data_IF_049586814261
#
_entry.id   IF_049586814261
#
_cell.length_a   1.000
_cell.length_b   1.000
_cell.length_c   1.000
_cell.angle_alpha   90.00
_cell.angle_beta   90.00
_cell.angle_gamma   90.00
#
_symmetry.space_group_name_H-M   'P 1'
#
loop_
_entity.id
_entity.type
_entity.pdbx_description
1 polymer ?
#
# COMPACT_ATOMS: atom_id res chain seq x y z
N UNK A 1 8.61 12.24 -41.70
CA UNK A 1 8.06 13.07 -40.37
C UNK A 1 8.63 12.02 -39.54
N UNK A 2 9.09 13.15 -38.32
CA UNK A 2 9.69 12.28 -37.02
C UNK A 2 8.74 12.84 -35.96
N UNK A 3 7.99 11.67 -35.68
CA UNK A 3 7.04 11.51 -34.16
C UNK A 3 7.99 11.75 -33.54
N UNK A 4 7.80 13.02 -32.59
CA UNK A 4 8.27 12.99 -31.19
C UNK A 4 7.78 12.24 -30.13
N UNK A 5 8.22 11.85 -29.51
CA UNK A 5 8.06 11.20 -28.21
C UNK A 5 7.94 11.51 -27.43
N UNK A 6 6.40 11.84 -26.41
CA UNK A 6 6.00 12.41 -25.50
C UNK A 6 6.74 11.99 -24.26
N UNK A 7 7.95 13.47 -23.96
CA UNK A 7 8.69 13.65 -22.87
C UNK A 7 7.86 13.83 -21.89
N UNK A 8 7.18 12.94 -21.21
CA UNK A 8 6.42 13.31 -19.76
C UNK A 8 8.10 12.86 -19.08
N UNK A 9 8.88 13.56 -19.14
CA UNK A 9 9.88 13.44 -18.10
C UNK A 9 9.13 14.19 -16.95
N UNK A 10 9.07 13.66 -15.73
CA UNK A 10 8.99 14.37 -14.48
C UNK A 10 10.13 14.84 -14.27
N UNK A 11 10.58 16.21 -14.83
CA UNK A 11 11.82 16.97 -14.69
C UNK A 11 11.28 17.35 -13.18
N UNK A 12 11.70 16.69 -12.08
CA UNK A 12 12.26 17.83 -10.79
C UNK A 12 12.43 18.73 -11.22
N UNK A 13 11.49 19.49 -11.42
CA UNK A 13 11.38 21.11 -11.43
C UNK A 13 12.09 21.75 -9.57
N UNK A 14 13.55 22.00 -10.28
CA UNK A 14 14.15 22.15 -9.02
C UNK A 14 13.75 24.00 -8.35
N UNK A 15 13.03 24.78 -9.34
CA UNK A 15 12.34 25.39 -9.11
C UNK A 15 11.10 25.74 -7.85
N UNK A 16 10.89 24.28 -7.46
CA UNK A 16 9.65 23.85 -6.39
C UNK A 16 10.17 23.17 -5.55
N UNK A 17 10.75 23.70 -4.18
CA UNK A 17 10.96 23.35 -2.98
C UNK A 17 10.08 22.47 -2.72
N UNK A 18 9.19 21.18 -2.89
CA UNK A 18 8.29 20.60 -2.45
C UNK A 18 8.41 19.36 -1.29
N UNK A 19 7.51 18.99 -0.02
CA UNK A 19 7.38 17.87 0.75
C UNK A 19 8.33 17.32 0.03
N UNK A 20 7.97 16.70 -0.90
CA UNK A 20 8.76 15.16 -1.66
C UNK A 20 10.07 15.42 -1.81
N UNK A 21 10.51 16.44 -2.69
CA UNK A 21 11.88 17.01 -3.04
C UNK A 21 12.27 16.79 -2.10
N UNK A 22 12.17 17.57 -1.09
CA UNK A 22 12.85 17.34 0.57
C UNK A 22 13.26 16.50 0.89
N UNK A 23 12.00 15.35 1.00
CA UNK A 23 12.25 13.85 1.59
C UNK A 23 12.94 13.36 0.59
N UNK A 24 13.25 13.23 -0.35
CA UNK A 24 14.06 12.78 -1.55
C UNK A 24 15.45 13.36 -1.18
N UNK A 25 15.69 14.85 -1.28
CA UNK A 25 17.24 14.87 -0.57
C UNK A 25 17.69 14.61 0.34
N UNK A 26 16.36 14.56 1.34
CA UNK A 26 16.82 14.34 2.89
C UNK A 26 17.01 12.66 2.71
N UNK A 27 16.97 11.91 2.29
CA UNK A 27 17.24 10.33 1.89
C UNK A 27 18.50 9.91 1.09
N UNK A 28 18.19 11.09 0.07
CA UNK A 28 19.87 11.09 -0.54
C UNK A 28 21.21 11.17 0.13
N UNK A 29 20.80 12.32 1.31
CA UNK A 29 22.19 12.67 1.91
C UNK A 29 21.92 11.90 3.47
N UNK A 30 21.07 11.17 3.62
CA UNK A 30 21.23 10.37 4.29
C UNK A 30 22.12 8.79 4.04
N UNK A 31 22.04 8.57 3.00
CA UNK A 31 22.72 7.49 2.31
C UNK A 31 24.21 7.72 1.96
N UNK A 32 24.27 9.06 1.40
CA UNK A 32 25.83 9.28 1.40
C UNK A 32 25.90 9.72 2.71
N UNK A 33 25.38 9.78 4.07
CA UNK A 33 25.85 10.38 5.09
C UNK A 33 26.92 8.67 5.58
N UNK A 34 25.89 7.80 5.90
CA UNK A 34 25.94 6.53 5.89
C UNK A 34 26.95 5.92 4.90
N UNK A 35 27.35 5.91 3.78
CA UNK A 35 28.49 5.43 3.33
C UNK A 35 29.40 5.91 3.48
N UNK A 36 29.74 7.29 4.00
CA UNK A 36 30.91 8.38 4.56
C UNK A 36 31.20 7.83 5.76
N UNK A 37 30.79 7.50 6.59
CA UNK A 37 30.39 6.83 7.87
C UNK A 37 30.74 5.79 7.97
N UNK A 38 30.51 4.80 7.36
CA UNK A 38 31.05 3.56 7.11
C UNK A 38 32.67 3.73 6.70
N UNK A 39 32.55 4.48 5.77
CA UNK A 39 34.19 4.11 5.31
C UNK A 39 35.03 4.84 6.17
N UNK A 40 34.47 5.68 6.97
CA UNK A 40 35.54 6.78 8.01
C UNK A 40 35.90 5.41 9.46
N UNK A 41 34.76 5.06 9.83
CA UNK A 41 34.66 3.90 10.91
C UNK A 41 34.17 3.22 11.10
N UNK A 42 34.76 1.84 10.15
CA UNK A 42 34.51 0.60 9.88
C UNK A 42 34.12 -0.17 10.91
N UNK A 43 35.27 0.32 12.16
CA UNK A 43 35.32 -0.53 13.33
C UNK A 43 33.70 -0.36 14.10
N UNK A 44 32.75 1.27 13.76
CA UNK A 44 32.11 1.36 14.67
C UNK A 44 30.78 0.45 13.98
N UNK A 45 30.94 0.60 12.56
CA UNK A 45 29.68 -0.21 11.98
C UNK A 45 29.66 -1.68 12.69
N UNK A 46 30.99 -2.30 12.66
CA UNK A 46 30.87 -3.50 13.12
C UNK A 46 30.55 -3.64 14.21
N UNK A 47 31.16 -2.65 14.78
CA UNK A 47 30.51 -2.70 16.69
C UNK A 47 28.57 -2.74 16.56
N UNK A 48 27.91 -2.03 16.06
CA UNK A 48 26.62 -1.48 15.79
C UNK A 48 25.93 -3.02 14.76
N UNK A 49 26.55 -3.42 14.26
CA UNK A 49 25.90 -4.74 13.44
C UNK A 49 26.12 -6.28 14.10
N UNK A 50 27.11 -6.25 14.78
CA UNK A 50 27.36 -7.53 15.53
C UNK A 50 26.70 -7.40 17.06
N UNK A 51 25.84 -6.27 17.43
CA UNK A 51 24.60 -6.15 18.09
C UNK A 51 23.21 -5.98 17.65
N UNK A 52 23.19 -6.12 16.43
CA UNK A 52 22.08 -6.38 15.70
C UNK A 52 21.30 -4.95 15.35
N UNK A 53 21.84 -4.04 15.18
CA UNK A 53 21.58 -2.41 15.44
C UNK A 53 22.11 -1.82 14.01
N UNK A 54 21.09 -1.61 12.59
CA UNK A 54 21.04 -0.91 11.63
C UNK A 54 21.22 0.31 12.17
N UNK A 55 22.30 1.18 11.73
CA UNK A 55 22.76 2.37 11.97
C UNK A 55 21.68 3.52 11.01
N UNK A 56 21.15 2.71 9.85
CA UNK A 56 20.41 3.29 9.13
C UNK A 56 18.41 3.33 9.50
N UNK A 57 18.53 2.50 10.30
CA UNK A 57 17.45 2.41 11.24
C UNK A 57 17.48 2.99 12.41
N UNK A 58 18.57 3.56 13.32
CA UNK A 58 18.44 4.47 14.62
C UNK A 58 17.35 5.17 14.51
N UNK A 59 17.00 6.23 13.77
CA UNK A 59 16.05 7.26 13.43
C UNK A 59 14.69 6.23 14.01
N UNK A 60 14.42 5.30 13.11
CA UNK A 60 13.11 4.14 13.30
C UNK A 60 13.11 3.51 14.84
N UNK A 61 14.02 3.35 15.52
CA UNK A 61 13.69 3.25 16.96
C UNK A 61 13.75 4.64 18.13
N UNK A 62 14.43 5.55 17.64
CA UNK A 62 14.07 6.57 17.89
C UNK A 62 12.97 7.45 17.46
N UNK A 63 12.30 7.30 16.63
CA UNK A 63 11.15 7.47 15.92
C UNK A 63 10.05 7.42 16.39
N UNK A 64 10.39 5.64 17.25
CA UNK A 64 9.48 4.80 17.98
C UNK A 64 8.87 5.73 18.98
N UNK A 65 9.75 5.61 19.77
CA UNK A 65 9.79 6.63 21.07
C UNK A 65 9.97 8.21 21.18
N UNK A 66 10.30 9.17 20.17
CA UNK A 66 9.95 10.16 19.94
C UNK A 66 8.38 10.19 19.30
N UNK A 67 8.27 9.59 18.68
CA UNK A 67 6.71 9.73 17.58
C UNK A 67 5.46 9.03 19.06
N UNK A 68 5.80 7.78 19.47
CA UNK A 68 5.13 7.58 21.04
C UNK A 68 4.94 9.03 21.95
N UNK A 69 6.05 9.85 22.40
CA UNK A 69 6.22 11.07 23.35
C UNK A 69 5.27 11.91 22.40
N UNK A 70 5.69 12.34 20.85
CA UNK A 70 5.21 13.58 20.49
C UNK A 70 3.77 13.03 20.19
N UNK A 71 3.15 11.97 19.89
CA UNK A 71 1.73 11.87 19.79
C UNK A 71 0.96 11.54 20.78
N UNK A 72 1.60 11.53 22.31
CA UNK A 72 0.67 11.56 23.40
C UNK A 72 0.53 12.93 23.99
N UNK A 73 2.04 13.64 23.57
CA UNK A 73 1.99 15.24 24.02
C UNK A 73 1.24 15.83 23.31
N UNK A 74 0.78 15.58 21.65
CA UNK A 74 0.43 16.29 20.55
C UNK A 74 -1.44 16.29 21.05
N UNK A 75 -1.64 15.05 21.36
CA UNK A 75 -3.19 14.05 21.63
C UNK A 75 -3.37 14.77 23.09
N UNK A 76 -2.91 15.17 23.81
CA UNK A 76 -3.29 15.79 25.11
C UNK A 76 -2.86 17.49 24.98
N UNK A 77 -2.45 18.09 24.20
CA UNK A 77 -2.41 18.80 24.13
C UNK A 77 -3.02 19.88 22.45
N UNK A 78 -3.67 19.19 22.04
CA UNK A 78 -4.70 19.14 20.65
C UNK A 78 -5.90 19.83 21.07
N UNK A 79 -6.11 21.24 21.20
CA UNK A 79 -7.90 21.50 21.05
C UNK A 79 -8.47 21.43 20.19
N UNK A 80 -9.56 20.63 20.73
CA UNK A 80 -10.50 20.22 19.82
C UNK A 80 -11.01 21.18 18.88
N UNK A 81 -10.47 21.56 17.80
CA UNK A 81 -10.67 22.20 16.45
C UNK A 81 -9.88 20.96 15.33
N UNK A 82 -12.05 21.02 14.92
CA UNK A 82 -11.43 20.74 13.20
C UNK A 82 -12.04 19.04 12.73
N UNK A 83 -12.15 18.45 13.75
CA UNK A 83 -13.11 17.05 13.78
C UNK A 83 -14.02 17.01 13.72
N UNK A 84 -14.88 17.91 12.98
CA UNK A 84 -16.39 18.45 13.23
C UNK A 84 -17.60 17.16 12.38
N UNK A 85 -17.42 16.28 11.99
CA UNK A 85 -17.51 14.74 11.46
C UNK A 85 -17.09 13.82 11.60
N UNK A 86 -15.91 13.27 12.67
CA UNK A 86 -15.78 11.58 12.99
C UNK A 86 -17.25 11.63 14.08
N UNK A 87 -18.00 12.20 14.64
CA UNK A 87 -18.74 11.28 15.79
C UNK A 87 -19.29 10.20 15.26
N UNK A 88 -19.78 9.84 14.23
CA UNK A 88 -20.53 8.75 14.07
C UNK A 88 -19.37 6.98 14.23
N UNK A 89 -17.95 7.02 13.71
CA UNK A 89 -18.02 5.81 14.13
C UNK A 89 -17.04 5.28 14.92
N UNK A 90 -16.90 6.06 16.52
CA UNK A 90 -17.17 5.37 17.67
C UNK A 90 -17.98 5.49 18.44
N UNK A 91 -19.72 5.68 17.75
CA UNK A 91 -20.41 5.42 18.31
C UNK A 91 -21.21 4.18 17.64
N UNK A 92 -20.95 4.53 16.08
CA UNK A 92 -21.28 2.53 15.95
C UNK A 92 -20.21 1.47 15.99
N UNK A 93 -19.25 1.90 16.41
CA UNK A 93 -18.08 0.83 16.90
C UNK A 93 -18.71 0.37 18.60
N UNK A 94 -18.63 1.14 19.18
CA UNK A 94 -19.07 1.01 20.57
C UNK A 94 -20.57 0.24 20.46
N UNK A 95 -21.47 1.04 20.01
CA UNK A 95 -22.88 0.33 19.97
C UNK A 95 -22.45 -1.31 19.26
N UNK A 96 -21.83 -1.58 18.70
CA UNK A 96 -21.19 -3.14 18.16
C UNK A 96 -21.05 -3.62 19.48
N UNK A 97 -19.82 -3.49 20.12
CA UNK A 97 -19.54 -3.85 20.81
C UNK A 97 -19.84 -4.05 22.86
N UNK A 98 -20.69 -3.18 22.26
CA UNK A 98 -21.61 -3.03 23.68
C UNK A 98 -22.89 -3.87 23.73
N UNK A 99 -23.25 -4.75 22.73
CA UNK A 99 -24.12 -5.51 22.60
C UNK A 99 -25.29 -4.71 22.38
N UNK A 100 -25.86 -3.56 22.15
CA UNK A 100 -27.06 -2.85 22.20
C UNK A 100 -27.87 -3.02 20.65
N UNK A 101 -28.62 -3.72 21.11
CA UNK A 101 -29.04 -4.24 19.59
C UNK A 101 -30.57 -3.38 19.16
N UNK A 102 -29.64 -1.70 18.81
CA UNK A 102 -31.14 -0.72 18.61
C UNK A 102 -30.08 0.27 16.87
N UNK A 103 -28.68 -0.07 16.84
CA UNK A 103 -28.53 0.45 15.57
C UNK A 103 -28.95 -0.20 14.28
N UNK A 104 -29.44 -0.05 13.51
CA UNK A 104 -29.79 -0.94 12.21
C UNK A 104 -28.11 -1.41 12.18
N UNK A 105 -28.10 -2.81 12.29
CA UNK A 105 -26.61 -3.78 11.76
C UNK A 105 -25.95 -3.24 10.42
N UNK A 106 -25.12 -2.18 10.04
CA UNK A 106 -24.68 -1.76 9.05
C UNK A 106 -23.95 -2.56 8.68
N UNK A 107 -23.62 -3.67 7.42
CA UNK A 107 -22.32 -4.43 7.27
C UNK A 107 -21.19 -3.02 7.37
N UNK A 108 -20.48 -4.06 7.51
CA UNK A 108 -18.85 -3.02 7.45
C UNK A 108 -18.50 -2.42 6.31
N UNK A 109 -18.74 -3.49 5.39
CA UNK A 109 -18.54 -3.13 3.96
C UNK A 109 -19.17 -1.74 3.69
N UNK A 110 -20.40 -1.61 4.27
CA UNK A 110 -20.93 -0.60 3.80
C UNK A 110 -20.69 0.82 4.73
N UNK A 111 -20.21 0.41 6.03
CA UNK A 111 -19.70 1.56 6.98
C UNK A 111 -18.57 2.23 6.27
N UNK A 112 -17.62 1.09 5.67
CA UNK A 112 -16.02 1.41 4.71
C UNK A 112 -16.79 2.25 3.45
N UNK A 113 -17.41 1.81 2.46
CA UNK A 113 -18.35 2.54 1.60
C UNK A 113 -18.99 3.96 2.09
N UNK A 114 -19.29 3.79 3.12
CA UNK A 114 -19.92 5.21 3.73
C UNK A 114 -18.61 6.44 4.00
N UNK A 115 -17.57 6.12 4.91
CA UNK A 115 -16.03 6.65 4.97
C UNK A 115 -14.92 7.05 3.90
N UNK A 116 -15.51 5.78 3.36
CA UNK A 116 -14.53 6.44 1.79
C UNK A 116 -15.11 7.54 0.95
N UNK A 117 -16.35 7.25 1.13
CA UNK A 117 -17.48 8.66 -0.02
C UNK A 117 -16.89 10.03 0.76
N UNK A 118 -16.98 9.91 1.99
CA UNK A 118 -17.16 10.74 2.79
C UNK A 118 -15.31 11.58 2.79
N UNK A 119 -14.62 11.12 2.97
CA UNK A 119 -12.99 11.56 2.70
C UNK A 119 -12.01 11.48 1.35
N UNK A 120 -12.84 10.78 0.15
CA UNK A 120 -11.69 10.62 -0.91
C UNK A 120 -12.43 11.78 -1.71
N UNK A 121 -11.27 12.32 -2.45
CA UNK A 121 -12.11 13.50 -3.34
C UNK A 121 -12.58 12.78 -4.57
N UNK A 122 -13.49 13.90 -5.55
CA UNK A 122 -14.36 13.14 -6.30
C UNK A 122 -13.82 12.97 -7.30
N UNK A 123 -12.72 13.63 -7.65
CA UNK A 123 -11.66 12.81 -9.26
C UNK A 123 -10.82 12.29 -8.33
N UNK A 124 -10.58 10.75 -9.04
CA UNK A 124 -8.95 10.11 -8.49
C UNK A 124 -7.95 10.87 -8.73
N UNK A 125 -6.89 10.45 -8.35
CA UNK A 125 -6.03 11.21 -8.55
C UNK A 125 -4.50 10.84 -7.19
N UNK A 126 -3.71 11.62 -6.73
CA UNK A 126 -2.71 11.41 -5.58
C UNK A 126 -3.90 11.90 -4.37
N UNK A 127 -3.56 11.45 -3.30
CA UNK A 127 -4.33 12.06 -1.80
C UNK A 127 -3.14 12.75 -1.56
N UNK A 128 -3.44 13.86 -0.40
CA UNK A 128 -2.65 14.58 0.71
C UNK A 128 -2.37 13.52 1.67
N UNK A 129 -1.21 13.90 2.43
CA UNK A 129 -0.86 13.06 3.25
C UNK A 129 -1.97 13.04 4.75
N UNK A 130 -2.88 13.89 5.05
CA UNK A 130 -4.08 14.07 5.76
C UNK A 130 -4.96 13.20 5.92
N UNK A 131 -5.29 13.09 4.49
CA UNK A 131 -6.60 12.22 3.20
C UNK A 131 -5.65 10.93 3.52
N UNK A 132 -4.59 10.58 3.58
CA UNK A 132 -3.59 8.95 3.48
C UNK A 132 -4.52 8.84 5.03
N UNK A 133 -3.57 9.36 6.39
CA UNK A 133 -3.29 9.33 7.50
C UNK A 133 -5.22 8.68 7.87
N UNK A 134 -5.99 9.25 7.76
CA UNK A 134 -7.32 8.99 7.78
C UNK A 134 -7.80 8.09 7.72
N UNK A 135 -7.19 7.56 6.09
CA UNK A 135 -7.60 6.50 5.65
C UNK A 135 -6.92 5.22 6.30
N UNK A 136 -5.91 5.29 6.73
CA UNK A 136 -4.77 4.61 7.48
C UNK A 136 -6.01 3.67 8.68
N UNK A 137 -6.75 5.19 8.97
CA UNK A 137 -7.60 4.82 10.76
C UNK A 137 -8.62 4.32 10.43
N UNK A 138 -9.04 4.50 9.26
CA UNK A 138 -10.72 3.82 8.81
C UNK A 138 -9.98 2.24 8.72
N UNK A 139 -8.97 2.31 7.74
CA UNK A 139 -8.89 0.48 7.65
C UNK A 139 -8.58 -0.06 8.44
N UNK A 140 -7.47 0.33 9.97
CA UNK A 140 -7.44 -0.26 10.99
C UNK A 140 -8.71 -0.26 12.16
N UNK A 141 -9.71 0.18 11.59
CA UNK A 141 -11.09 -0.01 12.52
C UNK A 141 -11.75 -0.69 11.78
N UNK A 142 -12.26 -0.99 10.71
CA UNK A 142 -13.20 -1.07 10.12
C UNK A 142 -12.74 -2.82 9.40
N UNK A 143 -11.22 -3.19 9.06
CA UNK A 143 -10.87 -3.83 8.09
C UNK A 143 -10.34 -4.55 9.05
N UNK A 144 -9.36 -4.15 10.26
CA UNK A 144 -8.78 -4.48 11.18
C UNK A 144 -7.28 -5.09 10.67
N UNK A 145 -6.68 -4.28 9.25
CA UNK A 145 -5.26 -4.59 8.91
C UNK A 145 -4.58 -3.29 9.40
N UNK A 146 -3.37 -3.38 9.76
CA UNK A 146 -2.62 -2.27 9.58
C UNK A 146 -2.23 -1.28 8.64
N UNK A 147 -2.77 -1.43 7.65
CA UNK A 147 -2.12 -0.39 6.55
C UNK A 147 -1.44 0.86 6.48
N UNK A 148 -0.73 1.03 5.67
CA UNK A 148 0.09 2.54 5.27
C UNK A 148 -0.08 2.69 4.08
N UNK A 149 0.15 4.49 4.05
CA UNK A 149 0.35 4.65 2.54
C UNK A 149 1.72 4.96 2.53
N UNK A 150 2.80 4.69 3.96
CA UNK A 150 4.41 4.64 3.09
C UNK A 150 4.64 4.19 4.95
N UNK A 151 5.79 2.91 4.21
CA UNK A 151 6.24 2.16 5.23
C UNK A 151 7.41 2.09 4.64
N UNK A 152 8.56 1.89 6.23
CA UNK A 152 9.71 1.84 6.16
C UNK A 152 10.67 3.07 5.15
N UNK A 153 9.67 4.21 5.42
CA UNK A 153 10.44 5.53 4.31
C UNK A 153 10.25 5.38 2.90
N UNK A 154 9.55 4.32 2.07
CA UNK A 154 9.03 4.17 1.11
C UNK A 154 7.19 4.80 0.87
N UNK A 155 7.24 5.07 -0.11
CA UNK A 155 5.80 5.66 -0.54
C UNK A 155 5.37 5.44 -2.35
N UNK A 156 4.39 4.85 -2.56
CA UNK A 156 3.75 4.73 -3.77
C UNK A 156 3.80 6.27 -4.64
N UNK A 157 3.65 6.04 -5.66
CA UNK A 157 3.50 7.60 -6.28
C UNK A 157 1.92 8.37 -6.50
N UNK A 158 1.40 7.12 -6.26
CA UNK A 158 -0.06 7.61 -5.39
C UNK A 158 -0.66 6.44 -4.89
N UNK A 159 -1.62 6.69 -3.71
CA UNK A 159 -2.54 5.62 -3.04
C UNK A 159 -3.86 5.66 -3.45
N UNK A 160 -4.50 6.81 -4.17
CA UNK A 160 -5.84 6.04 -5.26
C UNK A 160 -5.33 6.57 -6.35
N UNK A 161 -5.97 5.06 -7.25
CA UNK A 161 -5.59 5.75 -8.86
C UNK A 161 -6.72 4.21 -9.55
N UNK A 162 -6.46 4.19 -10.76
CA UNK A 162 -7.22 3.12 -11.49
C UNK A 162 -6.10 1.46 -11.38
N UNK A 163 -6.80 0.75 -10.82
CA UNK A 163 -6.23 -0.18 -11.46
C UNK A 163 -7.20 -1.18 -12.33
N UNK A 164 -6.25 -1.93 -13.11
CA UNK A 164 -6.95 -2.53 -14.14
C UNK A 164 -6.18 -4.67 -14.80
N UNK A 165 -6.71 -5.42 -14.79
CA UNK A 165 -6.08 -6.36 -15.12
C UNK A 165 -5.18 -6.33 -16.27
N UNK A 166 -4.14 -7.30 -15.63
CA UNK A 166 -2.69 -7.91 -15.84
C UNK A 166 -2.78 -9.40 -16.24
N UNK A 167 -1.80 -10.03 -17.09
CA UNK A 167 -1.61 -10.96 -17.44
C UNK A 167 -1.03 -12.02 -16.34
N UNK A 168 -1.55 -13.73 -16.62
CA UNK A 168 -0.63 -14.13 -15.52
C UNK A 168 1.26 -14.08 -15.56
N UNK A 169 1.64 -13.92 -14.73
CA UNK A 169 3.07 -14.26 -14.31
C UNK A 169 3.70 -15.27 -14.51
N UNK A 170 5.04 -15.61 -15.15
CA UNK A 170 5.52 -16.86 -15.42
C UNK A 170 5.97 -17.01 -13.59
N UNK A 171 5.95 -18.56 -13.44
CA UNK A 171 5.89 -19.23 -11.98
C UNK A 171 7.55 -19.53 -12.11
N UNK A 172 7.71 -20.24 -13.65
CA UNK A 172 8.99 -21.09 -13.62
C UNK A 172 9.37 -21.37 -15.02
N UNK A 173 10.34 -21.72 -15.94
CA UNK A 173 10.67 -21.94 -16.99
C UNK A 173 9.73 -23.24 -17.30
N UNK A 174 9.16 -22.85 -18.91
CA UNK A 174 8.12 -23.43 -19.37
C UNK A 174 6.67 -23.64 -18.74
N UNK A 175 6.53 -22.63 -18.08
CA UNK A 175 4.72 -22.37 -17.91
C UNK A 175 4.15 -22.10 -18.74
N UNK A 176 3.02 -22.58 -18.56
CA UNK A 176 1.56 -22.04 -19.59
C UNK A 176 0.88 -22.05 -18.58
N UNK A 177 -0.18 -21.43 -19.34
CA UNK A 177 -1.71 -21.28 -19.10
C UNK A 177 -2.61 -22.49 -18.78
N UNK A 178 -2.16 -23.78 -18.76
CA UNK A 178 -2.35 -25.14 -18.53
C UNK A 178 -2.53 -25.29 -16.96
N UNK A 179 -2.03 -24.66 -16.65
CA UNK A 179 -1.14 -24.74 -15.04
C UNK A 179 -1.51 -23.38 -13.91
N UNK A 180 -2.16 -22.69 -15.20
CA UNK A 180 -2.97 -21.55 -14.17
C UNK A 180 -4.12 -21.75 -13.66
N UNK A 181 -5.10 -21.38 -12.78
CA UNK A 181 -6.06 -21.20 -12.56
C UNK A 181 -7.00 -20.75 -13.22
N UNK A 182 -8.06 -21.07 -13.35
CA UNK A 182 -8.73 -20.78 -14.55
C UNK A 182 -9.76 -20.30 -14.35
N UNK A 183 -10.35 -19.05 -14.60
CA UNK A 183 -11.17 -17.90 -14.35
C UNK A 183 -12.74 -18.33 -15.40
N UNK A 184 -14.20 -18.19 -14.84
CA UNK A 184 -14.97 -18.37 -14.91
C UNK A 184 -15.28 -17.97 -16.86
N UNK A 185 -14.68 -16.60 -17.18
CA UNK A 185 -15.15 -15.75 -17.93
C UNK A 185 -13.79 -14.96 -18.27
N UNK A 186 -12.86 -15.14 -19.72
CA UNK A 186 -12.09 -14.37 -20.03
C UNK A 186 -10.97 -13.75 -18.98
N UNK A 187 -10.19 -14.84 -19.24
CA UNK A 187 -8.83 -14.87 -18.95
C UNK A 187 -7.87 -13.68 -19.71
N UNK A 188 -7.25 -13.43 -18.94
CA UNK A 188 -6.02 -12.44 -19.93
C UNK A 188 -4.53 -12.91 -20.17
N UNK A 189 -4.99 -14.57 -20.01
CA UNK A 189 -3.74 -14.50 -20.33
C UNK A 189 -2.06 -15.00 -20.04
N UNK A 190 -1.29 -15.79 -20.63
CA UNK A 190 0.22 -15.32 -19.86
C UNK A 190 0.86 -13.80 -20.41
N UNK A 191 1.54 -13.43 -19.68
CA UNK A 191 2.25 -12.50 -20.11
C UNK A 191 3.48 -12.99 -21.10
N UNK A 192 3.81 -11.77 -21.96
CA UNK A 192 4.74 -12.25 -23.04
C UNK A 192 5.83 -12.80 -22.77
N UNK A 193 6.62 -11.79 -21.45
CA UNK A 193 7.83 -11.81 -20.94
C UNK A 193 8.03 -12.31 -19.04
N UNK A 194 9.09 -12.16 -18.61
CA UNK A 194 9.62 -12.22 -17.40
C UNK A 194 8.71 -10.87 -16.83
N UNK A 195 8.17 -10.30 -16.18
CA UNK A 195 8.03 -9.38 -15.19
C UNK A 195 9.04 -8.99 -14.57
N UNK A 196 9.53 -7.35 -13.72
CA UNK A 196 10.54 -7.05 -13.34
C UNK A 196 11.26 -8.00 -11.82
N UNK A 197 10.68 -8.66 -11.76
CA UNK A 197 10.71 -9.73 -10.59
C UNK A 197 11.24 -11.17 -11.11
N UNK A 198 11.33 -11.39 -12.55
CA UNK A 198 11.94 -12.97 -12.81
C UNK A 198 10.68 -13.52 -12.84
N UNK A 199 10.69 -14.79 -12.09
CA UNK A 199 9.74 -16.03 -11.83
C UNK A 199 9.43 -15.49 -10.75
N UNK A 200 7.71 -15.52 -10.54
CA UNK A 200 6.93 -15.16 -9.38
C UNK A 200 6.09 -16.59 -8.65
N UNK A 201 6.58 -16.79 -7.65
CA UNK A 201 6.22 -18.17 -7.14
C UNK A 201 4.74 -18.14 -7.08
N UNK A 202 4.33 -19.58 -7.22
CA UNK A 202 2.36 -19.59 -7.24
C UNK A 202 1.97 -18.85 -6.01
N UNK A 203 2.32 -19.04 -4.95
CA UNK A 203 1.62 -18.50 -3.53
C UNK A 203 1.35 -17.03 -3.86
N UNK A 204 2.18 -16.12 -4.98
CA UNK A 204 2.33 -14.88 -4.98
C UNK A 204 1.93 -14.35 -6.11
N UNK A 205 1.91 -15.23 -6.96
CA UNK A 205 0.88 -14.97 -8.26
C UNK A 205 -0.46 -15.09 -8.38
N UNK A 206 -0.94 -16.28 -7.57
CA UNK A 206 -2.39 -15.79 -7.45
C UNK A 206 -2.93 -14.31 -7.06
N UNK A 207 -2.21 -13.61 -6.42
CA UNK A 207 -2.69 -12.43 -5.33
C UNK A 207 -1.42 -11.69 -5.29
N UNK A 208 -1.52 -11.21 -6.68
CA UNK A 208 -0.21 -10.09 -7.49
C UNK A 208 -0.73 -8.78 -7.49
N UNK A 209 -0.25 -7.46 -7.11
CA UNK A 209 -0.31 -6.30 -7.41
C UNK A 209 0.56 -6.34 -8.51
N UNK A 210 0.21 -4.87 -9.47
CA UNK A 210 1.29 -4.32 -10.16
C UNK A 210 1.72 -2.41 -9.59
N UNK A 211 2.43 -1.95 -9.25
CA UNK A 211 2.59 -0.87 -9.26
C UNK A 211 3.75 0.08 -9.85
N UNK A 212 3.69 0.99 -9.86
CA UNK A 212 4.91 2.25 -10.78
C UNK A 212 5.61 1.94 -10.55
N UNK A 213 6.57 1.30 -9.85
CA UNK A 213 7.97 1.29 -9.48
C UNK A 213 8.41 2.20 -10.10
N UNK A 214 8.85 2.18 -11.78
CA UNK A 214 9.86 2.55 -12.84
C UNK A 214 9.70 4.42 -12.56
N UNK A 215 8.50 4.78 -12.17
CA UNK A 215 8.36 6.52 -11.87
C UNK A 215 8.65 6.54 -10.74
N UNK A 216 9.15 6.13 -9.91
CA UNK A 216 9.50 6.56 -8.70
C UNK A 216 10.40 7.75 -8.86
N UNK A 217 10.66 8.96 -8.22
CA UNK A 217 11.91 9.80 -8.43
C UNK A 217 12.72 9.84 -8.40
N UNK A 218 13.56 8.79 -7.63
CA UNK A 218 14.37 8.09 -7.41
C UNK A 218 14.55 6.47 -7.81
N UNK A 219 14.15 6.30 -8.67
CA UNK A 219 14.47 5.22 -9.12
C UNK A 219 15.90 4.83 -9.96
N UNK A 220 15.91 5.42 -10.46
CA UNK A 220 17.67 5.65 -11.39
C UNK A 220 18.58 5.64 -10.76
N UNK A 221 18.22 6.04 -8.99
CA UNK A 221 19.66 6.36 -8.59
C UNK A 221 19.23 4.71 -7.76
N UNK A 222 17.81 5.06 -6.84
CA UNK A 222 17.82 3.83 -6.10
C UNK A 222 17.67 1.92 -6.68
N UNK A 223 18.01 2.03 -7.45
CA UNK A 223 17.06 1.07 -8.43
C UNK A 223 17.23 -0.55 -7.71
N UNK A 224 18.36 -0.70 -7.53
CA UNK A 224 18.53 -2.50 -6.76
C UNK A 224 17.41 -2.37 -5.70
N UNK A 225 18.30 -1.05 -4.82
CA UNK A 225 17.48 -0.94 -3.43
C UNK A 225 15.73 -1.00 -3.51
N UNK A 226 15.31 0.15 -4.48
CA UNK A 226 13.67 -0.21 -4.27
C UNK A 226 13.23 -1.38 -5.06
N UNK A 227 13.64 -1.84 -5.94
CA UNK A 227 13.44 -3.29 -6.60
C UNK A 227 13.13 -4.27 -5.34
N UNK A 228 14.38 -4.62 -4.97
CA UNK A 228 14.22 -5.76 -3.74
C UNK A 228 13.26 -4.79 -2.68
N UNK A 229 13.03 -4.07 -1.87
CA UNK A 229 12.07 -3.43 -1.26
C UNK A 229 11.00 -3.66 -1.36
N UNK A 230 10.31 -3.25 -2.97
CA UNK A 230 9.19 -3.45 -2.97
C UNK A 230 8.47 -5.11 -3.63
N UNK A 231 9.90 -5.75 -4.14
CA UNK A 231 9.45 -7.13 -3.99
C UNK A 231 8.81 -8.01 -2.92
N UNK A 232 7.37 -8.29 -3.25
CA UNK A 232 6.46 -9.20 -2.42
C UNK A 232 6.00 -8.12 -1.61
N UNK A 233 6.04 -6.94 -1.43
CA UNK A 233 5.44 -6.13 -0.23
C UNK A 233 4.29 -6.55 -0.84
N UNK A 234 3.44 -6.73 0.92
CA UNK A 234 1.78 -6.77 0.62
C UNK A 234 1.36 -5.10 0.88
N UNK A 235 0.47 -4.98 0.20
CA UNK A 235 -0.43 -4.04 0.14
C UNK A 235 -2.05 -5.12 -0.10
N UNK A 236 -2.92 -3.89 0.64
CA UNK A 236 -4.31 -3.68 1.01
C UNK A 236 -4.61 -3.13 -0.31
N UNK A 237 -5.44 -3.38 -1.61
CA UNK A 237 -6.19 -2.62 -3.10
C UNK A 237 -7.66 -2.75 -2.11
N UNK A 238 -8.17 -1.72 -1.83
CA UNK A 238 -10.02 -1.36 -1.39
C UNK A 238 -10.65 -0.74 -3.04
N UNK A 239 -11.48 -1.67 -3.79
CA UNK A 239 -12.34 -0.93 -4.98
C UNK A 239 -13.30 0.03 -3.93
N UNK A 240 -13.51 1.32 -4.52
CA UNK A 240 -14.15 2.28 -3.76
C UNK A 240 -15.37 2.49 -4.36
N UNK A 241 -15.99 1.62 -4.94
CA UNK A 241 -17.25 1.92 -6.30
C UNK A 241 -18.19 1.22 -4.70
N UNK A 242 -17.70 -0.48 -4.70
CA UNK A 242 -18.38 -1.51 -3.68
C UNK A 242 -17.39 -1.86 -2.39
N UNK A 243 -16.36 -1.56 -2.29
CA UNK A 243 -16.02 -1.92 -0.51
C UNK A 243 -15.24 -3.31 -0.98
N UNK A 244 -15.43 -3.75 -2.20
CA UNK A 244 -14.12 -5.19 -2.33
C UNK A 244 -12.74 -4.81 -1.56
N UNK A 245 -12.00 -5.84 -0.87
CA UNK A 245 -10.73 -5.28 -0.16
C UNK A 245 -10.20 -6.84 -0.75
N UNK A 246 -8.94 -6.80 -0.61
CA UNK A 246 -8.04 -7.57 -1.06
C UNK A 246 -6.96 -7.39 -0.26
N UNK A 247 -5.71 -8.46 -0.01
CA UNK A 247 -4.53 -8.24 0.32
C UNK A 247 -3.73 -8.64 -1.15
N UNK A 248 -2.94 -8.20 -1.28
CA UNK A 248 -1.73 -8.73 -2.41
C UNK A 248 -0.22 -8.50 -2.18
N UNK A 249 0.15 -9.29 -2.81
CA UNK A 249 2.20 -9.04 -3.26
C UNK A 249 2.65 -8.15 -4.35
N UNK A 250 3.16 -6.98 -4.61
CA UNK A 250 3.21 -6.44 -5.31
C UNK A 250 4.54 -7.49 -5.99
N UNK A 251 4.19 -8.10 -7.47
CA UNK A 251 5.20 -9.31 -8.11
C UNK A 251 5.89 -8.22 -9.47
N UNK A 252 5.12 -6.99 -9.99
CA UNK A 252 5.24 -6.71 -10.98
C UNK A 252 5.36 -4.80 -10.79
N UNK A 253 6.11 -4.29 -12.45
CA UNK A 253 6.42 -3.21 -12.48
C UNK A 253 5.17 -2.40 -13.54
N UNK A 254 4.59 -0.81 -13.74
CA UNK A 254 3.62 -0.72 -13.69
C UNK A 254 2.41 -1.05 -13.95
N UNK A 255 1.52 -0.32 -14.41
CA UNK A 255 1.45 -0.39 -15.68
C UNK A 255 1.80 0.83 -16.36
N UNK A 256 2.58 0.61 -17.86
CA UNK A 256 3.13 1.85 -17.98
C UNK A 256 2.34 3.25 -17.46
N UNK A 257 2.42 4.45 -17.72
CA UNK A 257 1.73 5.68 -17.52
C UNK A 257 0.85 6.31 -18.50
N UNK A 258 0.97 5.59 -19.74
CA UNK A 258 0.24 5.72 -20.84
C UNK A 258 -1.26 4.94 -21.24
N UNK A 259 -0.98 4.10 -20.42
CA UNK A 259 -2.86 3.01 -20.37
C UNK A 259 -3.39 3.87 -19.06
N UNK A 260 -3.12 4.75 -18.52
CA UNK A 260 -4.12 5.70 -18.05
C UNK A 260 -4.44 4.73 -15.77
N UNK A 261 -3.80 4.50 -16.17
CA UNK A 261 -3.91 2.79 -15.46
C UNK A 261 -2.14 3.70 -14.13
N UNK A 262 -2.78 3.34 -12.67
CA UNK A 262 -1.96 3.72 -11.80
C UNK A 262 -1.57 2.15 -11.67
N UNK A 263 -1.94 0.92 -11.22
CA UNK A 263 -2.11 -0.05 -10.20
C UNK A 263 -2.49 -1.37 -11.48
N UNK A 264 -1.70 -2.30 -11.25
CA UNK A 264 -2.25 -3.85 -11.85
C UNK A 264 -2.88 -4.37 -10.99
N UNK A 265 -3.54 -5.78 -11.16
CA UNK A 265 -4.06 -6.74 -10.20
C UNK A 265 -3.80 -7.98 -11.31
N UNK A 266 -3.71 -8.65 -10.41
CA UNK A 266 -3.88 -10.26 -11.33
C UNK A 266 -4.98 -10.71 -11.46
N UNK A 267 -5.45 -11.48 -12.62
CA UNK A 267 -7.02 -11.80 -12.86
C UNK A 267 -7.49 -12.13 -11.91
N UNK A 268 -6.72 -12.89 -10.82
CA UNK A 268 -8.01 -13.50 -9.53
C UNK A 268 -7.94 -11.71 -8.91
N UNK A 269 -6.69 -11.20 -8.48
CA UNK A 269 -7.00 -9.94 -7.69
C UNK A 269 -8.10 -9.07 -9.00
N UNK A 270 -8.47 -8.95 -9.62
CA UNK A 270 -9.78 -8.31 -10.58
C UNK A 270 -10.60 -8.63 -10.41
N UNK A 271 -10.85 -10.28 -10.85
CA UNK A 271 -12.26 -10.84 -10.42
C UNK A 271 -12.96 -10.92 -9.18
N UNK A 272 -12.18 -10.98 -7.94
CA UNK A 272 -12.98 -10.35 -6.74
C UNK A 272 -13.16 -9.22 -6.88
N UNK A 273 -12.51 -8.38 -7.55
CA UNK A 273 -12.51 -6.97 -7.05
C UNK A 273 -14.00 -6.47 -7.75
N UNK A 274 -14.28 -6.61 -8.33
CA UNK A 274 -15.15 -6.46 -9.32
C UNK A 274 -16.12 -7.06 -10.44
N UNK A 275 -15.79 -8.52 -10.12
CA UNK A 275 -16.33 -9.75 -11.53
C UNK A 275 -15.44 -9.88 -12.76
N UNK A 276 -15.84 -11.19 -13.40
CA UNK A 276 -15.19 -11.04 -14.32
C UNK A 276 -14.92 -9.91 -15.60
N UNK A 277 -16.03 -9.13 -15.95
CA UNK A 277 -15.83 -7.81 -16.67
C UNK A 277 -15.17 -6.15 -16.06
N UNK A 278 -14.62 -6.59 -14.83
CA UNK A 278 -13.54 -5.83 -14.64
C UNK A 278 -12.79 -5.50 -15.04
N UNK A 279 -12.42 -4.66 -15.99
CA UNK A 279 -11.27 -4.81 -16.63
C UNK A 279 -10.40 -3.40 -16.08
N UNK A 280 -10.96 -2.31 -15.45
CA UNK A 280 -10.71 -1.30 -15.19
C UNK A 280 -11.36 -0.61 -14.23
N UNK A 281 -10.92 0.08 -12.87
CA UNK A 281 -11.38 0.87 -11.95
C UNK A 281 -10.78 1.47 -10.80
N UNK A 282 -11.52 2.31 -10.00
CA UNK A 282 -10.86 3.23 -8.97
C UNK A 282 -10.45 2.28 -8.08
N UNK A 283 -9.37 1.98 -7.58
CA UNK A 283 -8.92 1.66 -6.12
C UNK A 283 -7.82 2.19 -5.21
N UNK A 284 -7.67 2.34 -3.88
CA UNK A 284 -7.22 2.61 -2.82
C UNK A 284 -6.08 1.54 -3.13
N UNK A 285 -4.70 1.53 -2.80
CA UNK A 285 -3.73 0.96 -2.32
C UNK A 285 -2.38 1.84 -1.39
N UNK A 286 -2.75 1.05 -0.47
CA UNK A 286 -1.94 1.01 0.34
C UNK A 286 -0.83 -0.21 0.91
N UNK A 287 0.12 -0.09 1.63
CA UNK A 287 1.30 -1.00 2.39
C UNK A 287 0.19 -1.87 3.60
N UNK A 288 0.99 -2.90 3.69
CA UNK A 288 0.39 -3.79 4.65
C UNK A 288 1.62 -4.05 6.03
N UNK A 289 1.72 -3.21 6.89
CA UNK A 289 2.70 -3.03 7.50
C UNK A 289 2.64 -4.50 8.62
N UNK A 290 2.90 -6.15 7.90
CA UNK A 290 3.21 -7.18 8.48
C UNK A 290 4.37 -7.42 8.84
N UNK A 291 5.35 -7.44 10.21
CA UNK A 291 6.54 -7.68 10.05
C UNK A 291 6.73 -9.04 10.05
N UNK A 292 5.84 -9.61 10.95
CA UNK A 292 5.77 -11.24 11.19
C UNK A 292 5.00 -12.69 10.01
N UNK A 293 4.62 -11.64 9.17
CA UNK A 293 4.06 -12.34 7.51
C UNK A 293 2.64 -13.40 8.29
N UNK A 294 1.87 -12.65 8.96
CA UNK A 294 0.99 -13.17 9.73
C UNK A 294 -0.69 -12.91 8.94
N UNK A 295 -0.88 -11.70 8.01
CA UNK A 295 -1.80 -11.34 7.36
C UNK A 295 -1.62 -12.15 5.61
N UNK A 296 -2.53 -12.69 5.64
CA UNK A 296 -2.85 -13.38 4.84
C UNK A 296 -3.03 -13.13 3.25
N UNK A 297 -2.57 -13.88 2.35
CA UNK A 297 -2.86 -12.83 0.78
C UNK A 297 -4.63 -13.35 0.68
N UNK A 298 -5.27 -12.79 -0.23
CA UNK A 298 -6.41 -12.83 -1.05
C UNK A 298 -7.49 -12.37 -0.27
N UNK A 299 -8.70 -12.22 -0.77
CA UNK A 299 -10.01 -12.30 0.09
C UNK A 299 -9.85 -11.53 1.49
N UNK A 300 -9.83 -10.20 1.99
CA UNK A 300 -10.74 -9.70 2.67
C UNK A 300 -12.04 -9.72 3.39
N UNK A 301 -12.66 -10.82 4.48
CA UNK A 301 -13.30 -11.00 4.56
C UNK A 301 -13.76 -10.36 6.26
N UNK A 302 -15.28 -8.75 5.92
CA UNK A 302 -15.32 -8.05 6.75
C UNK A 302 -15.64 -9.02 8.26
N UNK A 303 -15.92 -10.35 8.30
CA UNK A 303 -16.59 -10.60 9.68
C UNK A 303 -15.80 -11.70 9.89
N UNK A 304 -14.60 -12.19 9.55
CA UNK A 304 -13.82 -13.17 10.11
C UNK A 304 -12.67 -12.49 10.38
N UNK A 305 -12.53 -10.98 10.65
CA UNK A 305 -11.31 -10.24 11.09
C UNK A 305 -10.99 -10.41 12.81
N UNK A 306 -10.67 -11.06 13.23
CA UNK A 306 -10.34 -11.29 14.78
C UNK A 306 -9.55 -10.40 15.49
N UNK A 307 -10.46 -9.45 15.37
CA UNK A 307 -9.95 -7.88 16.55
C UNK A 307 -8.87 -8.66 18.02
N UNK A 308 -8.03 -8.11 17.95
CA UNK A 308 -7.16 -8.94 19.14
C UNK A 308 -7.92 -7.47 20.20
N UNK A 309 -8.04 -7.85 21.53
CA UNK A 309 -9.10 -7.25 22.18
C UNK A 309 -10.38 -7.05 22.58
N UNK A 310 -11.18 -7.86 21.26
CA UNK A 310 -12.82 -8.48 21.54
C UNK A 310 -12.83 -9.98 21.67
N UNK A 311 -12.99 -10.63 22.86
CA UNK A 311 -13.53 -11.72 23.20
C UNK A 311 -14.80 -11.47 22.97
N UNK A 312 -15.66 -12.05 21.90
CA UNK A 312 -16.76 -12.26 21.94
C UNK A 312 -17.13 -13.63 22.87
N UNK A 313 -17.83 -13.39 24.32
CA UNK A 313 -17.97 -14.20 25.07
C UNK A 313 -19.62 -14.70 24.33
N UNK A 314 -19.42 -15.63 23.73
CA UNK A 314 -21.23 -16.64 23.08
C UNK A 314 -21.79 -16.66 24.69
N UNK A 315 -23.24 -16.32 23.98
CA UNK A 315 -24.24 -16.60 25.09
C UNK A 315 -25.39 -17.74 24.35
#
# INVERSE_FOLDING_TARGET
>A
MSHDLPTTTYKINIERVDTEFLRNKLKLKSLEVKKNFTQRYPHVEKFFTDRGIDLGKIRDHSAKVIATGALTGTLLFAPPMGVKNLPQLTQAIKDVSDGQTNSPNIPFQELLLKNLHAILPQKIGPLDRSTEKSLEQVFQQIIGINARAGLEGEHLNTTYGYIGAEQHLMRYPGDTMATHPKLPEKDEGMAPGRGAWGYVPKENETWYAVVQTLYLPDWNTRQPYLRDWYKYRKVLIVNTINGNAVIANIADAGPAAFTGKQFGGSPEVMNYLGGPRYKKGPVIIFFVDDPDNKVPLGPVEYNEVNMPGVALTQV
#
